data_IF_200354645178
#
_entry.id   IF_200354645178
#
_cell.length_a   1.000
_cell.length_b   1.000
_cell.length_c   1.000
_cell.angle_alpha   90.00
_cell.angle_beta   90.00
_cell.angle_gamma   90.00
#
_symmetry.space_group_name_H-M   'P 1'
#
loop_
_entity.id
_entity.type
_entity.pdbx_description
1 polymer ?
#
# COMPACT_ATOMS: atom_id res chain seq x y z
N UNK A 1 80.74 19.64 -47.91
CA UNK A 1 80.23 20.34 -47.00
C UNK A 1 78.38 20.36 -47.50
N UNK A 2 77.13 20.44 -46.85
CA UNK A 2 76.40 20.40 -47.02
C UNK A 2 75.82 21.56 -46.89
N UNK A 3 75.05 22.63 -47.98
CA UNK A 3 73.88 23.37 -47.45
C UNK A 3 73.27 23.34 -47.44
N UNK A 4 72.47 24.44 -45.69
CA UNK A 4 71.08 24.13 -45.21
C UNK A 4 70.18 24.57 -45.99
N UNK A 5 69.36 23.70 -46.75
CA UNK A 5 68.13 24.63 -47.38
C UNK A 5 66.97 24.47 -46.11
N UNK A 6 66.78 26.16 -46.07
CA UNK A 6 65.58 26.89 -45.54
C UNK A 6 64.33 26.18 -45.81
N UNK A 7 63.72 25.84 -44.94
CA UNK A 7 62.37 25.31 -45.31
C UNK A 7 61.71 26.40 -45.12
N UNK A 8 59.98 26.27 -45.76
CA UNK A 8 59.19 26.99 -46.19
C UNK A 8 58.94 27.95 -45.17
N UNK A 9 59.53 29.35 -45.05
CA UNK A 9 59.00 30.13 -43.40
C UNK A 9 57.55 29.88 -43.51
N UNK A 10 57.47 29.86 -42.28
CA UNK A 10 56.20 30.16 -41.25
C UNK A 10 55.00 30.99 -42.27
N UNK A 11 53.78 30.47 -42.40
CA UNK A 11 53.13 31.08 -43.08
C UNK A 11 52.29 32.43 -42.26
N UNK A 12 52.58 33.67 -42.91
CA UNK A 12 52.07 35.04 -42.02
C UNK A 12 50.34 33.96 -41.62
N UNK A 13 50.05 34.29 -40.26
CA UNK A 13 48.87 34.20 -39.70
C UNK A 13 47.89 34.76 -40.17
N UNK A 14 46.83 34.14 -41.09
CA UNK A 14 46.03 34.38 -41.96
C UNK A 14 45.07 35.39 -40.97
N UNK A 15 44.83 36.41 -40.83
CA UNK A 15 43.97 37.10 -39.95
C UNK A 15 43.13 37.01 -40.41
N UNK A 16 41.57 36.63 -39.69
CA UNK A 16 39.99 36.06 -40.55
C UNK A 16 39.36 37.19 -41.11
N UNK A 17 37.84 37.02 -41.56
CA UNK A 17 37.29 38.36 -42.53
C UNK A 17 36.67 39.19 -41.58
N UNK A 18 37.36 39.00 -40.17
CA UNK A 18 36.83 39.76 -39.20
C UNK A 18 37.54 41.57 -39.29
N UNK A 19 38.90 41.46 -39.40
CA UNK A 19 38.99 42.49 -39.75
C UNK A 19 39.26 43.53 -41.34
N UNK A 20 38.04 42.52 -42.16
CA UNK A 20 37.58 43.51 -43.44
C UNK A 20 36.55 44.42 -43.03
N UNK A 21 35.99 44.19 -41.86
CA UNK A 21 34.55 45.19 -41.85
C UNK A 21 34.97 46.31 -40.99
N UNK A 22 36.36 47.00 -41.12
CA UNK A 22 36.37 48.30 -40.36
C UNK A 22 35.51 48.91 -41.53
N UNK A 23 33.84 48.65 -41.32
CA UNK A 23 33.38 50.09 -42.31
C UNK A 23 33.53 51.27 -41.62
N UNK A 24 34.04 52.46 -42.67
CA UNK A 24 34.42 54.09 -41.99
C UNK A 24 33.22 54.34 -42.13
N UNK A 25 32.08 53.90 -41.44
CA UNK A 25 30.60 54.56 -40.84
C UNK A 25 31.44 55.53 -40.29
N UNK A 26 30.07 56.73 -40.63
CA UNK A 26 30.02 57.78 -39.58
C UNK A 26 29.63 58.01 -38.40
N UNK A 27 30.09 58.28 -37.19
CA UNK A 27 30.13 58.47 -35.69
C UNK A 27 28.85 58.12 -35.03
N UNK A 28 27.87 59.05 -36.15
CA UNK A 28 26.56 58.42 -35.67
C UNK A 28 25.85 57.43 -35.69
N UNK A 29 25.87 56.76 -37.06
CA UNK A 29 25.62 55.22 -37.36
C UNK A 29 26.47 54.52 -36.29
N UNK A 30 27.74 54.50 -36.01
CA UNK A 30 28.14 53.74 -34.38
C UNK A 30 27.35 53.84 -33.55
N UNK A 31 26.88 54.79 -33.21
CA UNK A 31 26.38 55.26 -31.82
C UNK A 31 24.35 54.20 -31.99
N UNK A 32 24.16 54.06 -32.93
CA UNK A 32 22.70 54.20 -33.40
C UNK A 32 23.09 52.50 -33.30
N UNK A 33 24.08 52.12 -34.33
CA UNK A 33 24.07 50.08 -34.28
C UNK A 33 24.67 49.84 -32.36
N UNK A 34 25.18 50.77 -31.36
CA UNK A 34 25.56 50.48 -30.06
C UNK A 34 24.33 50.41 -29.67
N UNK A 35 23.39 51.48 -29.92
CA UNK A 35 21.91 51.51 -28.66
C UNK A 35 21.25 50.17 -29.53
N UNK A 36 20.87 50.27 -30.99
CA UNK A 36 20.26 48.41 -31.25
C UNK A 36 21.16 47.41 -30.54
N UNK A 37 22.49 47.28 -30.30
CA UNK A 37 22.99 45.93 -30.03
C UNK A 37 22.65 45.87 -28.72
N UNK A 38 22.87 46.95 -27.60
CA UNK A 38 22.83 47.35 -26.05
C UNK A 38 21.35 46.52 -25.97
N UNK A 39 20.19 47.41 -26.74
CA UNK A 39 18.23 46.61 -26.32
C UNK A 39 18.31 45.29 -27.13
N UNK A 40 19.10 44.61 -27.76
CA UNK A 40 18.72 43.50 -28.12
C UNK A 40 19.91 42.45 -27.45
N UNK A 41 21.00 43.01 -26.93
CA UNK A 41 22.17 42.36 -26.01
C UNK A 41 22.68 41.72 -27.48
N UNK A 42 22.92 42.08 -28.71
CA UNK A 42 23.91 40.84 -29.54
C UNK A 42 25.35 41.64 -29.68
N UNK A 43 25.71 41.54 -30.55
CA UNK A 43 27.20 42.04 -31.18
C UNK A 43 26.88 43.03 -32.36
N UNK A 44 27.25 43.76 -32.42
CA UNK A 44 27.52 44.88 -33.61
C UNK A 44 27.21 43.92 -34.78
N UNK A 45 27.91 43.30 -35.12
CA UNK A 45 28.11 42.20 -36.43
C UNK A 45 27.29 41.54 -36.52
N UNK A 46 26.07 40.73 -35.96
CA UNK A 46 25.08 40.42 -35.73
C UNK A 46 23.53 41.62 -36.54
N UNK A 47 24.25 42.65 -35.43
CA UNK A 47 23.06 43.78 -36.13
C UNK A 47 23.27 44.13 -36.99
N UNK A 48 24.69 44.38 -37.56
CA UNK A 48 25.04 45.00 -39.28
C UNK A 48 24.05 43.51 -40.28
N UNK A 49 24.40 42.38 -40.10
CA UNK A 49 24.10 41.37 -40.55
C UNK A 49 22.47 41.49 -40.52
N UNK A 50 21.80 41.24 -39.64
CA UNK A 50 20.69 41.29 -39.63
C UNK A 50 19.74 43.10 -40.23
N UNK A 51 20.41 44.34 -40.33
CA UNK A 51 20.06 45.22 -41.18
C UNK A 51 20.34 44.89 -42.44
N UNK A 52 21.42 44.45 -43.09
CA UNK A 52 21.08 43.96 -44.50
C UNK A 52 20.77 43.01 -44.84
N UNK A 53 20.19 42.16 -44.05
CA UNK A 53 19.25 41.01 -44.40
C UNK A 53 18.09 41.88 -44.46
N UNK A 54 17.56 42.84 -43.71
CA UNK A 54 16.05 43.34 -43.49
C UNK A 54 15.97 44.74 -44.44
N UNK A 55 16.60 44.53 -45.20
CA UNK A 55 16.77 45.72 -46.29
C UNK A 55 17.12 47.20 -45.37
N UNK A 56 17.79 47.13 -44.38
CA UNK A 56 18.05 48.51 -43.29
C UNK A 56 17.05 48.83 -42.95
N UNK A 57 15.46 48.23 -42.69
CA UNK A 57 14.51 48.25 -41.52
C UNK A 57 14.82 48.38 -40.25
N UNK A 58 15.20 48.77 -39.78
CA UNK A 58 15.30 48.73 -38.21
C UNK A 58 14.40 47.95 -36.95
N UNK A 59 13.04 47.67 -37.20
CA UNK A 59 12.57 47.39 -36.59
C UNK A 59 12.31 45.64 -37.29
N UNK A 60 12.41 45.40 -38.42
CA UNK A 60 12.31 44.21 -38.89
C UNK A 60 13.74 44.18 -38.23
N UNK A 61 15.01 44.18 -38.25
CA UNK A 61 15.83 44.13 -37.92
C UNK A 61 15.87 43.57 -36.46
N UNK A 62 15.55 44.08 -35.31
CA UNK A 62 15.35 43.80 -33.86
C UNK A 62 14.35 42.66 -34.03
N UNK A 63 13.33 42.20 -34.73
CA UNK A 63 12.79 40.56 -34.76
C UNK A 63 13.77 40.08 -35.17
N UNK A 64 14.26 40.56 -35.82
CA UNK A 64 15.18 39.11 -36.50
C UNK A 64 16.05 38.55 -35.50
N UNK A 65 16.92 39.56 -34.47
CA UNK A 65 18.18 39.25 -33.90
C UNK A 65 16.82 39.18 -32.63
N UNK A 66 15.96 39.43 -32.24
CA UNK A 66 15.17 38.30 -31.26
C UNK A 66 14.78 37.42 -31.30
N UNK A 67 14.38 36.89 -32.74
CA UNK A 67 13.74 35.31 -33.57
C UNK A 67 15.65 34.41 -32.78
N UNK A 68 16.13 35.14 -33.65
CA UNK A 68 17.73 34.08 -33.39
C UNK A 68 18.45 33.87 -31.94
N UNK A 69 17.95 35.11 -30.84
CA UNK A 69 18.06 34.69 -29.48
C UNK A 69 17.13 33.44 -29.33
N UNK A 70 16.51 33.76 -29.45
CA UNK A 70 15.11 32.69 -29.25
C UNK A 70 15.40 31.72 -29.78
N UNK A 71 15.69 31.49 -30.94
CA UNK A 71 16.19 30.03 -31.25
C UNK A 71 17.36 29.21 -30.61
N UNK A 72 18.22 30.18 -30.46
CA UNK A 72 19.30 29.95 -29.97
C UNK A 72 19.52 29.29 -28.71
N UNK A 73 18.17 29.79 -27.72
CA UNK A 73 17.37 29.23 -26.26
C UNK A 73 16.83 28.17 -26.07
N UNK A 74 15.83 28.00 -27.34
CA UNK A 74 15.08 26.92 -27.79
C UNK A 74 16.08 25.63 -27.93
N UNK A 75 17.61 25.81 -28.77
CA UNK A 75 18.31 24.53 -29.25
C UNK A 75 19.28 24.12 -27.56
N UNK A 76 19.18 25.46 -26.74
CA UNK A 76 19.41 25.03 -25.55
C UNK A 76 18.96 24.32 -24.63
N UNK A 77 17.68 24.48 -24.43
CA UNK A 77 16.51 23.64 -23.55
C UNK A 77 16.33 22.76 -24.55
N UNK A 78 16.14 21.98 -25.83
CA UNK A 78 16.26 20.83 -26.33
C UNK A 78 17.39 20.22 -26.03
N UNK A 79 18.61 21.00 -25.74
CA UNK A 79 19.97 20.01 -25.39
C UNK A 79 20.17 19.11 -23.99
N UNK A 80 19.61 20.62 -23.26
CA UNK A 80 19.33 19.75 -21.55
C UNK A 80 18.65 19.07 -21.52
N UNK A 81 17.16 19.13 -22.30
CA UNK A 81 16.10 17.94 -22.34
C UNK A 81 16.64 16.82 -22.70
N UNK A 82 17.34 16.75 -23.63
CA UNK A 82 18.24 15.45 -24.20
C UNK A 82 18.89 14.37 -23.03
N UNK A 83 19.99 15.48 -22.68
CA UNK A 83 20.57 15.30 -21.77
C UNK A 83 20.03 14.56 -20.36
N UNK A 84 19.28 15.37 -19.74
CA UNK A 84 17.71 14.79 -18.92
C UNK A 84 17.55 13.14 -18.81
N UNK A 85 16.80 13.34 -20.54
CA UNK A 85 16.23 11.99 -20.89
C UNK A 85 17.93 10.82 -20.67
N UNK A 86 18.41 11.23 -21.49
CA UNK A 86 19.69 10.05 -21.47
C UNK A 86 19.82 10.06 -19.23
N UNK A 87 20.26 10.76 -18.20
CA UNK A 87 20.21 10.83 -17.61
C UNK A 87 18.84 9.57 -16.57
N UNK A 88 17.64 10.01 -16.93
CA UNK A 88 16.90 8.84 -16.52
C UNK A 88 16.60 7.70 -17.33
N UNK A 89 17.40 7.89 -18.24
CA UNK A 89 17.24 6.20 -18.82
C UNK A 89 18.77 5.47 -18.32
N UNK A 90 19.29 6.17 -17.77
CA UNK A 90 20.62 5.00 -17.04
C UNK A 90 20.03 5.07 -15.73
N UNK A 91 19.34 5.95 -14.88
CA UNK A 91 18.67 5.70 -13.64
C UNK A 91 18.20 4.66 -13.89
N UNK A 92 17.23 4.53 -14.82
CA UNK A 92 16.00 3.27 -15.36
C UNK A 92 16.75 1.89 -15.24
N UNK A 93 18.05 1.99 -15.79
CA UNK A 93 18.67 0.87 -16.04
C UNK A 93 19.11 0.61 -15.02
N UNK A 94 19.79 1.82 -14.05
CA UNK A 94 19.81 1.49 -12.63
C UNK A 94 19.03 0.67 -11.85
N UNK A 95 17.85 1.20 -12.33
CA UNK A 95 17.07 0.81 -10.65
C UNK A 95 16.83 -0.58 -11.67
N UNK A 96 16.39 -1.39 -12.64
CA UNK A 96 15.82 -2.29 -13.35
C UNK A 96 17.39 -3.43 -13.19
N UNK A 97 18.33 -2.83 -12.93
CA UNK A 97 19.68 -3.89 -12.16
C UNK A 97 19.63 -4.18 -11.21
N UNK A 98 19.43 -3.50 -10.36
CA UNK A 98 18.88 -3.09 -8.86
C UNK A 98 17.91 -3.88 -8.32
N UNK A 99 16.49 -3.79 -9.39
CA UNK A 99 15.58 -4.88 -9.02
C UNK A 99 16.21 -6.36 -9.30
N UNK A 100 16.39 -6.28 -10.26
CA UNK A 100 17.21 -7.82 -10.68
C UNK A 100 17.71 -8.41 -9.44
N UNK A 101 19.34 -7.26 -9.29
CA UNK A 101 19.89 -8.15 -8.12
C UNK A 101 18.88 -8.63 -6.85
N UNK A 102 17.90 -7.73 -6.90
CA UNK A 102 16.75 -8.12 -5.53
C UNK A 102 16.52 -9.36 -5.48
N UNK A 103 15.63 -9.21 -6.40
CA UNK A 103 14.97 -10.80 -6.89
C UNK A 103 15.60 -11.88 -7.30
N UNK A 104 16.71 -11.66 -7.59
CA UNK A 104 17.93 -13.21 -7.29
C UNK A 104 18.33 -12.75 -5.95
N UNK A 105 18.14 -12.52 -4.81
CA UNK A 105 18.33 -12.26 -3.91
C UNK A 105 17.55 -13.02 -2.56
N UNK A 106 16.48 -12.76 -3.78
CA UNK A 106 14.79 -12.95 -2.84
C UNK A 106 14.71 -12.30 -1.34
N UNK A 107 15.37 -10.80 -1.46
CA UNK A 107 14.87 -9.83 -0.49
C UNK A 107 13.99 -9.44 -1.01
N UNK A 108 12.90 -9.27 -0.23
CA UNK A 108 11.49 -8.56 -0.13
C UNK A 108 12.13 -7.13 0.10
N UNK A 109 12.10 -5.95 -0.12
CA UNK A 109 12.91 -4.62 0.04
C UNK A 109 12.48 -3.94 0.84
N UNK A 110 12.53 -4.37 2.30
CA UNK A 110 12.92 -3.94 3.66
C UNK A 110 13.55 -2.52 3.28
N UNK A 111 13.37 -1.66 2.79
CA UNK A 111 14.22 -0.19 3.13
C UNK A 111 15.00 0.13 3.92
N UNK A 112 15.95 0.41 4.13
CA UNK A 112 17.10 0.46 5.00
C UNK A 112 17.12 1.43 6.59
N UNK A 113 15.77 2.30 6.38
CA UNK A 113 14.51 2.68 7.10
C UNK A 113 14.01 1.74 7.73
N UNK A 114 13.28 1.37 6.97
CA UNK A 114 12.02 -0.04 7.70
C UNK A 114 13.01 -0.87 8.54
N UNK A 115 14.13 -1.48 7.69
CA UNK A 115 15.41 -2.34 7.97
C UNK A 115 15.61 -1.72 9.94
N UNK A 116 16.07 -0.75 9.98
CA UNK A 116 16.08 -0.28 11.65
C UNK A 116 14.50 0.15 12.06
N UNK A 117 13.41 0.10 11.42
CA UNK A 117 11.90 0.15 12.21
C UNK A 117 11.76 -1.68 12.65
N UNK A 118 12.35 -2.35 11.98
CA UNK A 118 12.11 -3.41 12.00
C UNK A 118 12.70 -4.26 13.43
N UNK A 119 14.07 -3.87 13.75
CA UNK A 119 15.18 -4.06 14.25
C UNK A 119 15.16 -2.98 15.56
N UNK A 120 14.35 -1.82 15.99
CA UNK A 120 14.46 -1.46 16.91
C UNK A 120 12.70 -2.00 17.83
N UNK A 121 11.57 -2.18 16.55
CA UNK A 121 10.31 -2.95 16.84
C UNK A 121 10.69 -4.15 17.80
N UNK A 122 11.52 -4.89 17.13
CA UNK A 122 11.95 -6.20 17.62
C UNK A 122 12.66 -5.94 19.18
N UNK A 123 13.08 -4.87 19.59
CA UNK A 123 13.79 -4.70 20.87
C UNK A 123 12.64 -4.31 21.77
N UNK A 124 11.61 -3.58 21.22
CA UNK A 124 10.42 -2.92 22.02
C UNK A 124 9.02 -3.46 22.20
N UNK A 125 9.30 -4.31 21.17
CA UNK A 125 7.96 -5.60 21.51
C UNK A 125 7.76 -6.07 22.37
N UNK A 126 6.49 -6.07 23.21
CA UNK A 126 6.28 -6.58 24.47
C UNK A 126 4.78 -6.59 24.11
N UNK A 127 4.11 -8.25 24.93
CA UNK A 127 3.17 -8.65 25.08
C UNK A 127 2.13 -7.54 26.07
N UNK A 128 1.44 -7.43 25.58
CA UNK A 128 0.03 -6.20 26.01
C UNK A 128 0.14 -4.91 25.73
N UNK A 129 1.22 -4.65 24.65
CA UNK A 129 1.52 -3.07 24.40
C UNK A 129 1.02 -3.29 23.05
N UNK A 130 0.27 -1.58 23.01
CA UNK A 130 -0.42 -1.12 21.77
C UNK A 130 1.01 -1.27 20.57
N UNK A 131 0.61 -1.20 19.56
CA UNK A 131 1.65 -1.18 18.39
C UNK A 131 1.77 0.23 18.16
N UNK A 132 0.74 1.64 18.26
CA UNK A 132 1.08 2.83 18.29
C UNK A 132 1.55 3.13 19.56
N UNK A 133 1.92 2.75 20.77
CA UNK A 133 2.96 3.32 21.95
C UNK A 133 4.42 2.22 21.48
N UNK A 134 4.67 1.78 20.67
CA UNK A 134 5.89 0.89 20.54
C UNK A 134 6.47 1.57 19.41
N UNK A 135 5.61 2.33 18.39
CA UNK A 135 5.65 3.22 17.14
C UNK A 135 6.59 4.71 17.44
N UNK A 136 5.94 5.33 18.66
CA UNK A 136 6.25 6.65 19.34
C UNK A 136 7.54 6.18 20.33
N UNK A 137 7.32 5.04 20.63
CA UNK A 137 9.17 4.89 21.32
C UNK A 137 9.91 4.70 20.86
N UNK A 138 10.26 3.76 19.30
CA UNK A 138 10.99 4.20 18.29
C UNK A 138 11.07 5.24 17.33
N UNK A 139 10.64 6.57 17.55
CA UNK A 139 10.51 8.05 17.36
C UNK A 139 9.63 8.07 16.23
N UNK A 140 8.43 7.06 15.76
CA UNK A 140 7.77 7.11 14.69
C UNK A 140 5.92 8.13 15.05
N UNK A 141 6.17 8.94 15.34
CA UNK A 141 4.80 9.59 15.95
C UNK A 141 3.93 9.91 14.95
N UNK A 142 3.96 10.04 13.91
CA UNK A 142 2.94 10.44 13.17
C UNK A 142 2.36 9.46 12.62
N UNK A 143 0.79 9.44 13.25
CA UNK A 143 -0.30 8.23 12.87
C UNK A 143 -1.03 8.22 11.37
N UNK A 144 -0.22 8.98 10.54
CA UNK A 144 -0.06 8.41 8.75
C UNK A 144 1.16 7.53 8.74
N UNK A 145 2.12 8.00 9.40
CA UNK A 145 3.66 7.49 9.29
C UNK A 145 3.36 5.73 9.84
N UNK A 146 2.93 5.90 10.83
CA UNK A 146 2.56 4.21 11.51
C UNK A 146 1.84 3.42 11.16
N UNK A 147 0.68 4.03 10.37
CA UNK A 147 -0.24 3.45 9.69
C UNK A 147 0.79 2.81 8.13
N UNK A 148 1.32 3.51 7.71
CA UNK A 148 2.14 2.94 6.54
C UNK A 148 3.41 2.27 7.11
N UNK A 149 3.65 2.08 8.02
CA UNK A 149 4.41 0.70 8.57
C UNK A 149 3.91 -0.20 9.03
N UNK A 150 2.35 -0.47 9.71
CA UNK A 150 1.72 -1.20 9.90
C UNK A 150 1.32 -2.20 8.67
N UNK A 151 0.66 -1.52 7.20
CA UNK A 151 0.84 -2.34 6.15
C UNK A 151 2.03 -2.50 5.59
N UNK A 152 2.88 -2.15 5.62
CA UNK A 152 4.13 -2.92 5.22
C UNK A 152 4.80 -3.99 6.00
N UNK A 153 4.86 -4.22 7.02
CA UNK A 153 5.35 -4.98 7.87
C UNK A 153 4.44 -6.12 7.81
N UNK A 154 2.80 -6.19 8.15
CA UNK A 154 1.47 -6.83 8.25
C UNK A 154 0.60 -7.18 7.23
N UNK A 155 0.39 -8.03 7.01
CA UNK A 155 -1.12 -8.43 6.77
C UNK A 155 -2.26 -8.10 7.17
N UNK A 156 -3.02 -6.86 6.48
CA UNK A 156 -3.49 -6.04 6.73
C UNK A 156 -5.38 -6.62 6.72
N UNK A 157 -5.37 -7.44 5.96
CA UNK A 157 -6.69 -7.76 5.10
C UNK A 157 -6.95 -9.14 5.08
N UNK A 158 -7.62 -9.94 5.33
CA UNK A 158 -8.29 -11.03 5.15
C UNK A 158 -8.67 -11.39 3.79
N UNK A 159 -8.82 -13.10 3.44
CA UNK A 159 -9.19 -13.42 2.18
C UNK A 159 -10.41 -12.40 1.80
N UNK A 160 -11.08 -12.38 2.83
CA UNK A 160 -12.55 -11.32 2.20
C UNK A 160 -12.77 -9.91 2.34
N UNK A 161 -11.75 -9.42 1.99
CA UNK A 161 -11.16 -8.19 2.06
C UNK A 161 -11.17 -7.06 3.13
N UNK A 162 -12.17 -7.87 4.24
CA UNK A 162 -11.84 -6.96 5.96
C UNK A 162 -10.67 -6.85 6.38
N UNK A 163 -10.59 -5.14 7.03
CA UNK A 163 -9.51 -5.44 8.05
C UNK A 163 -9.63 -6.71 8.83
N UNK A 164 -8.59 -7.55 9.06
CA UNK A 164 -8.01 -8.17 10.19
C UNK A 164 -8.01 -7.91 11.19
N UNK A 165 -8.75 -9.02 12.30
CA UNK A 165 -8.80 -9.18 13.58
C UNK A 165 -7.29 -9.50 14.18
N UNK A 166 -6.54 -10.10 13.58
CA UNK A 166 -5.46 -10.41 13.36
C UNK A 166 -4.53 -10.52 12.81
N UNK A 167 -3.54 -9.51 12.81
CA UNK A 167 -2.33 -8.94 11.52
C UNK A 167 -1.33 -9.55 12.03
N UNK A 168 -1.10 -10.86 11.30
CA UNK A 168 0.37 -11.48 10.84
C UNK A 168 1.52 -10.67 10.51
N UNK A 169 2.54 -10.70 11.03
CA UNK A 169 4.02 -10.62 9.61
C UNK A 169 3.89 -11.02 8.78
N UNK A 170 4.09 -10.07 7.82
CA UNK A 170 4.86 -10.17 6.10
C UNK A 170 5.87 -11.46 6.30
N UNK A 171 5.99 -12.75 5.38
CA UNK A 171 6.57 -13.58 5.54
C UNK A 171 7.90 -13.60 5.36
N UNK A 172 8.73 -12.31 4.93
CA UNK A 172 9.77 -11.93 4.66
C UNK A 172 10.45 -11.21 5.94
N UNK A 173 9.58 -11.35 7.14
CA UNK A 173 10.30 -10.71 8.58
C UNK A 173 10.79 -11.40 9.28
N UNK A 174 11.72 -11.96 9.26
CA UNK A 174 12.04 -13.62 10.43
C UNK A 174 12.09 -12.65 11.70
N UNK A 175 12.29 -10.95 12.16
CA UNK A 175 12.78 -11.11 13.33
C UNK A 175 11.53 -10.94 14.48
N UNK A 176 9.92 -10.85 13.54
CA UNK A 176 8.65 -10.70 14.19
C UNK A 176 8.16 -12.04 13.86
N UNK A 177 8.57 -12.89 13.90
CA UNK A 177 8.41 -14.43 13.59
C UNK A 177 7.96 -14.87 15.17
N UNK A 178 6.42 -15.09 15.16
CA UNK A 178 6.34 -15.56 16.15
C UNK A 178 5.20 -14.38 17.04
N UNK A 179 5.09 -13.20 16.78
CA UNK A 179 4.42 -11.95 16.96
C UNK A 179 3.77 -12.06 16.42
N UNK A 180 2.33 -11.56 16.58
CA UNK A 180 0.87 -10.80 16.19
C UNK A 180 0.73 -9.85 16.74
N UNK A 181 -0.56 -9.25 15.68
CA UNK A 181 -0.96 -8.24 16.43
C UNK A 181 -2.60 -8.13 16.32
N UNK A 182 -2.73 -8.23 17.55
CA UNK A 182 -4.23 -8.08 17.62
C UNK A 182 -5.39 -7.13 17.95
N UNK A 183 -6.60 -7.20 17.28
CA UNK A 183 -7.42 -5.73 17.37
C UNK A 183 -7.55 -5.62 19.08
N UNK A 184 -7.25 -4.28 19.55
CA UNK A 184 -7.42 -3.85 20.86
C UNK A 184 -8.79 -3.69 21.08
N UNK A 185 -9.40 -3.41 22.24
CA UNK A 185 -10.71 -3.09 22.50
C UNK A 185 -11.56 -1.90 22.30
N UNK A 186 -10.52 -0.84 21.76
CA UNK A 186 -10.72 0.65 21.47
C UNK A 186 -10.40 0.23 19.67
N UNK A 187 -11.91 1.45 19.22
CA UNK A 187 -12.63 1.38 17.95
C UNK A 187 -10.96 2.25 17.14
N UNK A 188 -10.21 1.80 16.26
CA UNK A 188 -9.27 2.41 15.26
C UNK A 188 -8.12 1.22 15.58
N UNK A 189 -7.77 1.97 13.90
CA UNK A 189 -6.92 1.20 12.96
C UNK A 189 -5.69 0.77 13.21
N UNK A 190 -5.03 1.78 14.01
CA UNK A 190 -3.84 1.64 15.00
C UNK A 190 -4.19 1.22 16.35
N UNK A 191 -5.03 0.43 17.05
CA UNK A 191 -5.31 -0.15 18.40
C UNK A 191 -5.19 -1.70 18.01
N UNK A 192 -3.90 -2.11 18.01
CA UNK A 192 -3.33 -3.11 17.89
C UNK A 192 -2.94 -3.76 18.82
N UNK A 193 -2.55 -4.52 19.51
CA UNK A 193 -1.39 -4.94 20.78
C UNK A 193 -1.05 -6.16 20.36
N UNK A 194 0.20 -6.07 20.69
CA UNK A 194 1.37 -7.18 20.38
C UNK A 194 1.02 -8.37 21.48
N UNK A 195 1.32 -9.57 20.67
CA UNK A 195 0.62 -11.26 21.32
C UNK A 195 1.52 -11.81 20.63
N UNK A 196 1.95 -13.17 21.58
CA UNK A 196 2.50 -14.27 20.83
C UNK A 196 1.18 -15.02 20.31
N UNK A 197 1.99 -15.33 18.78
CA UNK A 197 0.95 -16.65 18.23
C UNK A 197 0.45 -17.94 18.91
N UNK A 198 1.54 -18.13 19.76
CA UNK A 198 1.15 -19.48 20.49
C UNK A 198 0.60 -19.32 21.60
N UNK A 199 0.49 -17.69 22.19
CA UNK A 199 -1.07 -17.58 22.97
C UNK A 199 -1.82 -18.01 22.65
N UNK A 200 -2.38 -17.07 21.32
CA UNK A 200 -3.29 -17.21 20.35
C UNK A 200 -4.29 -18.11 20.11
N UNK A 201 -3.68 -19.39 19.74
CA UNK A 201 -3.55 -21.16 19.55
C UNK A 201 -3.74 -21.64 20.35
N UNK A 202 -3.18 -21.29 22.07
CA UNK A 202 -3.67 -21.80 23.01
C UNK A 202 -5.41 -21.09 23.15
N UNK A 203 -5.38 -19.98 23.01
CA UNK A 203 -6.60 -19.35 23.53
C UNK A 203 -7.55 -19.72 22.37
N UNK A 204 -7.51 -20.12 20.97
CA UNK A 204 -7.96 -20.87 20.12
C UNK A 204 -8.94 -21.99 20.11
N UNK A 205 -7.82 -22.68 20.46
CA UNK A 205 -7.50 -24.51 21.14
C UNK A 205 -8.54 -24.26 21.93
N UNK A 206 -8.46 -23.25 23.72
CA UNK A 206 -9.41 -23.52 24.70
C UNK A 206 -10.84 -22.86 24.57
N UNK A 207 -11.05 -22.39 23.55
CA UNK A 207 -12.30 -21.65 22.96
C UNK A 207 -12.66 -23.01 21.81
N UNK A 208 -12.45 -23.44 21.04
CA UNK A 208 -12.86 -24.85 20.33
C UNK A 208 -13.57 -25.46 21.41
N UNK A 209 -12.27 -25.97 22.42
CA UNK A 209 -13.05 -27.46 23.52
C UNK A 209 -13.92 -26.85 24.71
N UNK A 210 -14.61 -25.48 25.26
CA UNK A 210 -15.14 -25.13 25.72
C UNK A 210 -16.77 -25.05 24.45
N UNK A 211 -16.85 -24.44 23.30
CA UNK A 211 -18.03 -24.75 22.36
C UNK A 211 -18.29 -26.69 22.21
N UNK A 212 -17.17 -27.38 22.04
CA UNK A 212 -17.42 -28.74 22.13
C UNK A 212 -18.05 -29.38 23.25
N UNK A 213 -17.78 -28.68 24.16
CA UNK A 213 -18.20 -29.27 25.72
C UNK A 213 -19.39 -28.69 25.95
N UNK A 214 -19.59 -27.54 25.27
CA UNK A 214 -20.94 -27.38 25.50
C UNK A 214 -21.97 -27.86 24.61
N UNK A 215 -21.67 -27.98 23.65
CA UNK A 215 -22.08 -29.01 22.06
C UNK A 215 -22.66 -30.56 22.70
N UNK A 216 -21.86 -31.10 23.84
CA UNK A 216 -22.12 -32.59 23.91
C UNK A 216 -23.31 -32.34 25.18
N UNK A 217 -22.64 -31.29 26.38
CA UNK A 217 -23.64 -31.21 27.13
C UNK A 217 -25.15 -31.18 26.99
N UNK A 218 -25.49 -30.04 25.97
CA UNK A 218 -26.72 -29.56 25.39
C UNK A 218 -27.38 -31.01 24.61
N UNK A 219 -26.76 -31.96 23.68
CA UNK A 219 -26.75 -32.84 23.30
C UNK A 219 -27.56 -33.83 24.20
N UNK A 220 -26.51 -34.27 25.34
CA UNK A 220 -26.65 -35.09 26.43
C UNK A 220 -28.16 -34.88 27.24
N UNK A 221 -28.09 -33.73 27.26
CA UNK A 221 -29.80 -33.15 28.43
C UNK A 221 -30.76 -33.44 27.27
N UNK A 222 -30.54 -33.11 25.82
CA UNK A 222 -31.94 -33.23 24.66
C UNK A 222 -31.88 -35.22 24.45
N UNK A 223 -30.99 -35.74 24.94
CA UNK A 223 -30.99 -36.93 24.81
C UNK A 223 -31.59 -37.78 25.84
N UNK A 224 -31.41 -36.78 27.13
CA UNK A 224 -32.10 -37.54 28.15
C UNK A 224 -33.40 -37.25 28.04
N UNK A 225 -33.80 -36.54 27.82
CA UNK A 225 -35.35 -35.81 27.60
C UNK A 225 -36.06 -36.74 26.67
N UNK A 226 -35.41 -37.03 25.68
CA UNK A 226 -35.88 -37.88 24.53
C UNK A 226 -36.18 -39.50 24.86
N UNK A 227 -35.20 -39.50 25.81
CA UNK A 227 -35.49 -41.01 26.39
C UNK A 227 -36.46 -41.03 27.01
N UNK A 228 -36.44 -40.25 28.45
CA UNK A 228 -37.49 -40.59 28.49
C UNK A 228 -38.96 -40.19 28.39
N UNK A 229 -39.08 -39.20 27.40
CA UNK A 229 -40.12 -39.24 27.41
C UNK A 229 -40.71 -40.03 26.19
N UNK A 230 -39.62 -41.16 25.51
CA UNK A 230 -39.82 -42.36 24.74
C UNK A 230 -40.06 -43.67 25.65
N UNK A 231 -40.06 -43.61 26.53
CA UNK A 231 -40.55 -44.09 28.32
C UNK A 231 -41.67 -44.15 28.28
N UNK A 232 -41.94 -42.73 28.30
CA UNK A 232 -43.58 -42.53 29.07
C UNK A 232 -44.27 -43.14 28.08
N UNK A 233 -44.05 -42.32 26.58
CA UNK A 233 -44.79 -42.91 25.28
C UNK A 233 -45.40 -44.35 25.38
N UNK A 234 -44.44 -45.23 25.80
CA UNK A 234 -44.80 -46.80 25.78
C UNK A 234 -45.59 -47.13 26.81
N UNK A 235 -45.82 -46.44 28.36
CA UNK A 235 -46.47 -46.85 28.96
C UNK A 235 -47.52 -45.71 29.00
N UNK A 236 -47.66 -44.49 28.73
CA UNK A 236 -48.98 -43.75 28.47
C UNK A 236 -48.68 -42.53 27.75
N UNK A 237 -49.66 -42.45 26.90
CA UNK A 237 -49.67 -40.98 26.32
C UNK A 237 -49.76 -39.67 26.87
N UNK A 238 -50.50 -39.71 28.04
CA UNK A 238 -51.09 -38.70 28.79
C UNK A 238 -49.32 -38.05 29.76
N UNK A 239 -49.04 -39.60 30.07
CA UNK A 239 -47.97 -39.33 30.89
C UNK A 239 -46.43 -38.18 29.76
N UNK A 240 -46.32 -39.15 28.65
CA UNK A 240 -45.40 -38.24 27.66
C UNK A 240 -45.70 -36.95 27.64
N UNK A 241 -47.03 -35.96 27.32
CA UNK A 241 -47.78 -35.14 27.04
C UNK A 241 -47.10 -34.34 28.15
N UNK A 242 -47.92 -34.54 29.35
CA UNK A 242 -47.18 -34.01 30.71
C UNK A 242 -46.39 -33.72 30.66
N UNK A 243 -44.85 -34.91 30.35
CA UNK A 243 -43.51 -34.50 30.63
C UNK A 243 -43.15 -33.24 29.21
N UNK A 244 -43.45 -33.74 28.39
CA UNK A 244 -43.12 -32.78 27.01
C UNK A 244 -43.51 -31.15 27.58
N UNK A 245 -44.42 -31.01 28.37
CA UNK A 245 -44.75 -29.70 28.61
C UNK A 245 -44.30 -29.11 29.66
N UNK A 246 -43.55 -30.17 30.30
CA UNK A 246 -42.44 -29.87 31.54
C UNK A 246 -41.14 -28.97 31.19
N UNK A 247 -40.80 -29.77 30.12
CA UNK A 247 -39.69 -30.03 29.44
C UNK A 247 -39.84 -28.85 28.44
N UNK A 248 -41.09 -28.17 27.76
CA UNK A 248 -40.87 -27.08 27.06
C UNK A 248 -41.29 -25.40 28.42
N UNK A 249 -42.24 -25.88 29.05
CA UNK A 249 -42.07 -23.94 29.96
C UNK A 249 -40.80 -24.20 30.63
N UNK A 250 -39.91 -25.05 31.28
CA UNK A 250 -39.03 -24.89 32.40
C UNK A 250 -38.09 -25.48 31.57
N UNK A 251 -37.33 -26.62 31.29
CA UNK A 251 -36.53 -27.24 30.70
C UNK A 251 -35.81 -26.62 29.19
N UNK A 252 -36.38 -26.34 28.50
CA UNK A 252 -35.93 -25.63 27.68
C UNK A 252 -35.89 -24.26 27.51
N UNK A 253 -36.07 -23.60 27.89
CA UNK A 253 -36.18 -21.84 28.25
C UNK A 253 -34.68 -21.93 29.08
N UNK A 254 -34.89 -22.80 30.87
CA UNK A 254 -33.39 -23.14 31.24
C UNK A 254 -31.79 -23.08 30.35
N UNK A 255 -32.21 -23.90 29.38
CA UNK A 255 -31.24 -24.78 28.11
C UNK A 255 -30.95 -23.39 27.53
N UNK A 256 -31.80 -22.77 27.12
CA UNK A 256 -31.32 -21.65 25.95
C UNK A 256 -30.85 -19.98 26.85
N UNK A 257 -31.66 -20.27 28.19
CA UNK A 257 -30.51 -19.19 29.16
C UNK A 257 -29.43 -19.19 28.92
N UNK A 258 -28.86 -21.08 29.57
CA UNK A 258 -27.26 -21.51 30.30
C UNK A 258 -27.06 -21.13 28.90
N UNK A 259 -27.26 -21.56 27.79
CA UNK A 259 -26.36 -22.07 26.16
C UNK A 259 -26.49 -20.85 25.09
N UNK A 260 -27.23 -20.60 25.28
CA UNK A 260 -27.57 -19.49 24.19
C UNK A 260 -28.48 -20.04 23.05
N UNK A 261 -30.02 -19.77 22.26
CA UNK A 261 -30.36 -20.46 21.50
C UNK A 261 -29.89 -20.91 20.19
N UNK A 262 -28.89 -20.31 19.74
CA UNK A 262 -28.71 -20.48 17.95
C UNK A 262 -27.64 -21.94 18.37
N UNK A 263 -26.80 -22.00 20.01
CA UNK A 263 -26.49 -23.79 20.26
C UNK A 263 -27.11 -24.52 19.92
N UNK A 264 -28.69 -24.20 21.21
CA UNK A 264 -29.71 -25.30 21.54
C UNK A 264 -30.22 -25.61 19.83
N UNK A 265 -30.87 -24.38 19.08
CA UNK A 265 -31.12 -24.62 18.30
C UNK A 265 -30.02 -25.41 16.89
N UNK A 266 -29.11 -25.18 17.19
CA UNK A 266 -27.79 -25.86 15.76
C UNK A 266 -27.88 -27.74 16.53
N UNK A 267 -27.71 -27.71 17.66
CA UNK A 267 -27.89 -29.10 18.57
C UNK A 267 -28.74 -29.64 18.17
N UNK A 268 -30.43 -28.96 17.89
CA UNK A 268 -31.45 -29.50 17.89
C UNK A 268 -31.65 -29.70 16.54
N UNK A 269 -31.19 -29.24 15.58
CA UNK A 269 -31.02 -29.46 13.98
C UNK A 269 -29.91 -30.67 13.77
N UNK A 270 -29.30 -30.96 14.38
CA UNK A 270 -28.34 -31.80 14.35
C UNK A 270 -28.66 -33.01 14.20
N UNK A 271 -30.01 -33.78 14.36
CA UNK A 271 -30.88 -34.81 14.18
C UNK A 271 -31.82 -35.00 14.58
N UNK A 272 -32.46 -35.74 13.51
CA UNK A 272 -33.85 -35.95 13.13
C UNK A 272 -35.04 -35.99 13.90
N UNK A 273 -34.27 -37.01 15.15
CA UNK A 273 -35.33 -37.41 16.56
C UNK A 273 -35.36 -35.97 17.30
N UNK A 274 -34.80 -34.85 17.67
CA UNK A 274 -34.61 -33.72 17.82
C UNK A 274 -35.25 -33.09 17.54
N UNK A 275 -35.70 -32.74 16.31
CA UNK A 275 -36.48 -31.94 15.36
C UNK A 275 -37.61 -32.47 15.49
N UNK A 276 -38.45 -33.58 15.63
CA UNK A 276 -39.69 -33.80 15.84
C UNK A 276 -40.06 -33.78 16.88
N UNK A 277 -39.13 -33.44 18.25
CA UNK A 277 -39.84 -33.03 19.72
C UNK A 277 -39.77 -32.13 20.14
N UNK A 278 -38.40 -31.76 19.48
CA UNK A 278 -38.48 -29.81 20.44
C UNK A 278 -38.40 -29.02 19.64
N UNK A 279 -38.22 -29.23 18.13
CA UNK A 279 -38.30 -28.23 16.82
C UNK A 279 -39.33 -27.43 16.37
N UNK A 280 -40.46 -28.05 16.31
CA UNK A 280 -41.60 -27.05 16.97
C UNK A 280 -41.76 -26.25 17.76
N UNK A 281 -41.24 -26.32 19.04
CA UNK A 281 -41.10 -24.95 19.80
C UNK A 281 -40.00 -24.44 20.37
N UNK A 282 -39.15 -24.29 19.37
CA UNK A 282 -37.90 -23.48 19.10
C UNK A 282 -38.84 -21.75 18.45
N UNK A 283 -38.10 -20.91 19.11
CA UNK A 283 -38.76 -19.57 18.76
C UNK A 283 -37.61 -18.93 17.15
N UNK A 284 -38.90 -18.62 16.23
CA UNK A 284 -38.16 -18.47 15.26
C UNK A 284 -36.99 -17.26 15.59
N UNK A 285 -36.16 -17.27 14.74
CA UNK A 285 -34.73 -16.22 14.66
C UNK A 285 -34.92 -14.73 14.78
N UNK A 286 -34.76 -14.02 15.12
CA UNK A 286 -34.59 -12.70 15.00
C UNK A 286 -33.38 -12.71 14.33
N UNK A 287 -32.74 -13.10 13.58
CA UNK A 287 -31.63 -13.48 12.54
C UNK A 287 -31.70 -14.20 11.74
N UNK A 288 -31.85 -13.95 10.36
CA UNK A 288 -32.23 -14.08 8.99
C UNK A 288 -30.91 -14.45 8.65
N UNK A 289 -30.61 -15.89 9.01
CA UNK A 289 -30.21 -16.82 7.99
C UNK A 289 -30.34 -16.71 6.51
N UNK A 290 -29.82 -16.10 5.75
CA UNK A 290 -29.72 -15.71 4.24
C UNK A 290 -29.23 -17.02 3.91
N UNK A 291 -30.79 -17.74 3.05
CA UNK A 291 -30.75 -18.92 2.15
C UNK A 291 -29.42 -18.38 1.20
N UNK A 292 -28.36 -19.40 1.32
CA UNK A 292 -27.75 -19.46 0.05
C UNK A 292 -28.65 -19.82 -0.70
N UNK A 293 -29.27 -19.56 -1.90
CA UNK A 293 -29.85 -19.86 -2.91
C UNK A 293 -28.75 -20.58 -3.72
N UNK A 294 -29.26 -22.12 -3.62
CA UNK A 294 -27.85 -22.85 -5.21
C UNK A 294 -28.68 -22.21 -5.95
N UNK A 295 -28.01 -21.54 -6.87
CA UNK A 295 -28.73 -21.42 -8.15
C UNK A 295 -28.22 -22.28 -9.19
N UNK A 296 -29.72 -23.63 -9.12
CA UNK A 296 -29.33 -24.25 -9.97
C UNK A 296 -30.55 -23.61 -11.40
N UNK A 297 -29.96 -23.19 -12.21
CA UNK A 297 -30.70 -23.64 -13.45
C UNK A 297 -29.74 -23.15 -14.57
N UNK A 298 -30.00 -24.19 -15.85
CA UNK A 298 -29.43 -24.81 -17.13
C UNK A 298 -28.28 -24.80 -17.38
#
# INVERSE_FOLDING_TARGET
MRIPVRGPGRPKKWKGPTDIITLRLPLEVIEILDRIAAETNSSRTEVIVSLVKSASNVDVSKLILKLNSLEKYVAQLEKERQALLEERERLLRQIEKLQLKLEQKGRSVVSSRMSRIIDALARVEKEGRTFADTMVEIGVEHPQEQLAVLKDLFIVHNEGGEIAEVLRPVQGIKKLKGWVLVKGKESGLLNYVWARESVLEVAKQVRKTKVVNVRKEVEERLSSWLRTYNLFLKDSREEAEKFLDKVLSKGLPELVEKYGLDVVREVVLSKEEFVRVFGPFLPPSSVSLKKAEVVGDE
#
